data_IF_582717316380
#
_entry.id   IF_582717316380
#
_cell.length_a   1.000
_cell.length_b   1.000
_cell.length_c   1.000
_cell.angle_alpha   90.00
_cell.angle_beta   90.00
_cell.angle_gamma   90.00
#
_symmetry.space_group_name_H-M   'P 1'
#
loop_
_entity.id
_entity.type
_entity.pdbx_description
1 polymer ?
#
# COMPACT_ATOMS: atom_id res chain seq x y z
N UNK A 1 5.32 -4.97 3.05
CA UNK A 1 3.95 -4.26 2.34
C UNK A 1 4.59 -4.05 0.93
N UNK A 2 5.81 -3.76 0.87
CA UNK A 2 6.01 -3.64 -0.80
C UNK A 2 5.42 -4.83 -2.02
N UNK A 3 5.23 -6.12 -1.49
CA UNK A 3 4.31 -7.31 -2.71
C UNK A 3 3.09 -7.26 -2.45
N UNK A 4 2.14 -6.97 -1.50
CA UNK A 4 1.02 -6.60 -1.89
C UNK A 4 0.30 -6.16 -2.59
N UNK A 5 0.02 -6.91 -3.79
CA UNK A 5 -0.06 -6.14 -5.42
C UNK A 5 -0.16 -6.80 -6.20
N UNK A 6 0.60 -7.84 -6.23
CA UNK A 6 0.79 -9.28 -7.18
C UNK A 6 -0.38 -10.29 -7.24
N UNK A 7 -1.28 -9.53 -6.17
CA UNK A 7 -3.21 -10.21 -7.06
C UNK A 7 -3.99 -9.49 -7.62
N UNK A 8 -3.43 -8.26 -7.18
CA UNK A 8 -4.21 -6.81 -8.29
C UNK A 8 -3.89 -7.04 -9.74
N UNK A 9 -2.72 -7.29 -9.90
CA UNK A 9 -1.96 -7.61 -11.27
C UNK A 9 -3.01 -8.92 -11.79
N UNK A 10 -2.66 -10.09 -11.09
CA UNK A 10 -3.60 -11.41 -11.58
C UNK A 10 -4.81 -11.16 -11.94
N UNK A 11 -5.52 -10.26 -10.90
CA UNK A 11 -7.01 -10.01 -11.86
C UNK A 11 -7.18 -9.27 -13.25
N UNK A 12 -6.07 -8.35 -13.09
CA UNK A 12 -5.99 -7.62 -14.44
C UNK A 12 -5.28 -8.84 -15.96
N UNK A 13 -5.00 -9.71 -15.66
CA UNK A 13 -4.26 -10.86 -16.29
C UNK A 13 -5.77 -11.11 -17.47
N UNK A 14 -6.82 -10.55 -17.33
CA UNK A 14 -7.55 -11.53 -17.83
C UNK A 14 -8.32 -10.08 -19.03
N UNK A 15 -7.63 -8.76 -18.91
CA UNK A 15 -7.44 -7.89 -19.90
C UNK A 15 -6.42 -7.90 -20.94
N UNK A 16 -5.31 -8.41 -20.47
CA UNK A 16 -4.05 -8.88 -21.08
C UNK A 16 -4.09 -9.73 -22.58
N UNK A 17 -3.91 -9.03 -23.33
CA UNK A 17 -3.92 -9.77 -24.99
C UNK A 17 -3.13 -10.81 -24.39
N UNK A 18 -1.77 -11.20 -24.32
CA UNK A 18 -1.57 -12.18 -23.82
C UNK A 18 -0.55 -12.26 -22.72
N UNK A 19 -1.89 -13.07 -21.90
CA UNK A 19 -1.50 -13.80 -20.58
C UNK A 19 -0.39 -14.31 -20.25
N UNK A 20 0.40 -15.57 -21.05
CA UNK A 20 1.23 -16.59 -21.19
C UNK A 20 2.37 -16.01 -20.82
N UNK A 21 2.61 -14.88 -21.63
CA UNK A 21 4.00 -14.19 -21.82
C UNK A 21 4.36 -12.46 -20.63
N UNK A 22 2.75 -11.76 -21.54
CA UNK A 22 3.20 -10.89 -20.50
C UNK A 22 2.97 -10.32 -19.08
N UNK A 23 2.09 -11.30 -18.70
CA UNK A 23 1.95 -11.34 -16.90
C UNK A 23 3.31 -12.01 -16.43
N UNK A 24 4.11 -13.00 -16.92
CA UNK A 24 5.17 -12.81 -15.87
C UNK A 24 5.94 -11.67 -16.58
N UNK A 25 6.10 -11.32 -17.22
CA UNK A 25 7.28 -10.19 -17.72
C UNK A 25 7.12 -8.90 -16.51
N UNK A 26 5.50 -8.84 -16.62
CA UNK A 26 5.45 -7.37 -16.04
C UNK A 26 5.09 -7.83 -14.64
N UNK A 27 5.10 -8.88 -13.69
CA UNK A 27 5.33 -9.04 -12.66
C UNK A 27 7.03 -8.85 -12.41
N UNK A 28 7.89 -9.76 -13.18
CA UNK A 28 9.49 -9.72 -12.67
C UNK A 28 9.74 -8.31 -13.56
N UNK A 29 9.03 -7.44 -14.26
CA UNK A 29 9.90 -6.53 -14.09
C UNK A 29 9.78 -5.45 -13.29
N UNK A 30 8.45 -4.87 -12.81
CA UNK A 30 7.75 -4.49 -12.07
C UNK A 30 8.16 -4.90 -10.60
N UNK A 31 8.93 -6.05 -10.12
CA UNK A 31 9.75 -6.14 -9.19
C UNK A 31 11.09 -5.81 -9.24
N UNK A 32 11.67 -6.18 -10.55
CA UNK A 32 13.15 -5.88 -10.45
C UNK A 32 13.33 -4.24 -10.34
N UNK A 33 12.16 -3.43 -10.87
CA UNK A 33 12.11 -2.02 -11.16
C UNK A 33 12.22 -1.45 -9.14
N UNK A 34 11.17 -1.77 -8.78
CA UNK A 34 10.67 -1.73 -7.60
C UNK A 34 11.81 -2.39 -6.60
N UNK A 35 12.75 -3.30 -7.21
CA UNK A 35 13.61 -3.50 -5.92
C UNK A 35 15.01 -2.56 -5.98
N UNK A 36 15.11 -2.21 -8.00
CA UNK A 36 16.49 -1.02 -7.82
C UNK A 36 15.86 0.58 -7.06
N UNK A 37 14.83 0.37 -7.44
CA UNK A 37 14.38 1.73 -6.14
C UNK A 37 14.50 2.04 -4.77
N UNK A 38 14.41 0.65 -4.75
CA UNK A 38 14.24 0.11 -2.82
C UNK A 38 16.00 0.47 -2.60
N UNK A 39 17.05 -0.28 -3.19
CA UNK A 39 18.09 -0.01 -2.81
C UNK A 39 18.30 1.30 -2.86
N UNK A 40 18.36 1.83 -4.24
CA UNK A 40 18.58 3.26 -4.04
C UNK A 40 18.19 4.67 -3.23
N UNK A 41 16.68 4.11 -2.85
CA UNK A 41 16.24 5.19 -1.64
C UNK A 41 16.71 4.55 -0.58
N UNK A 42 17.17 3.64 0.14
CA UNK A 42 17.79 2.82 1.42
C UNK A 42 19.25 3.61 1.06
N UNK A 43 20.13 3.48 0.10
CA UNK A 43 21.45 3.82 -0.12
C UNK A 43 21.75 5.16 0.04
N UNK A 44 20.81 6.11 -0.43
CA UNK A 44 20.49 7.55 -0.06
C UNK A 44 20.45 7.85 1.38
N UNK A 45 19.15 7.45 1.82
CA UNK A 45 18.73 7.53 3.54
C UNK A 45 20.41 6.91 4.50
N UNK A 46 20.85 6.03 4.14
CA UNK A 46 22.09 5.61 4.85
C UNK A 46 22.91 6.12 4.49
N UNK A 47 23.55 7.36 3.49
CA UNK A 47 24.44 7.88 3.06
C UNK A 47 23.74 9.32 3.68
N UNK A 48 23.03 9.76 4.55
CA UNK A 48 22.21 10.92 5.05
C UNK A 48 22.53 10.80 6.52
N UNK A 49 22.47 9.32 6.90
CA UNK A 49 22.31 9.12 8.73
C UNK A 49 22.64 7.73 9.16
N UNK A 50 23.58 6.99 10.07
CA UNK A 50 23.98 6.21 10.38
C UNK A 50 22.79 5.35 10.49
N UNK A 51 22.93 3.95 10.03
CA UNK A 51 21.29 3.05 10.62
C UNK A 51 21.17 2.67 12.01
N UNK A 52 21.96 2.94 12.56
CA UNK A 52 21.62 2.43 13.69
C UNK A 52 20.50 3.52 14.56
N UNK A 53 20.89 5.07 13.96
CA UNK A 53 19.45 5.96 14.27
C UNK A 53 18.29 6.05 14.09
N UNK A 54 17.74 5.14 12.94
CA UNK A 54 16.44 4.95 12.06
C UNK A 54 16.37 3.68 13.12
N UNK A 55 16.67 2.69 13.69
CA UNK A 55 16.08 1.88 14.75
C UNK A 55 15.60 2.09 16.10
N UNK A 56 16.11 3.79 16.57
CA UNK A 56 15.65 3.52 17.65
C UNK A 56 14.45 5.20 17.56
N UNK A 57 14.54 6.15 16.52
CA UNK A 57 14.08 7.31 16.82
C UNK A 57 13.54 7.76 15.64
N UNK A 58 13.90 7.11 14.52
CA UNK A 58 13.53 7.30 12.68
C UNK A 58 12.23 6.33 12.52
N UNK A 59 12.15 5.48 12.91
CA UNK A 59 11.13 4.24 12.44
C UNK A 59 9.98 4.34 11.01
N UNK A 60 8.72 4.95 11.25
CA UNK A 60 8.33 5.36 10.42
C UNK A 60 8.21 6.50 9.42
N UNK A 61 8.91 6.91 10.09
CA UNK A 61 9.58 8.69 9.67
C UNK A 61 11.38 9.15 9.52
N UNK A 62 11.99 7.65 8.50
CA UNK A 62 12.83 8.09 8.48
C UNK A 62 13.34 9.02 7.32
N UNK A 63 13.08 9.25 6.83
CA UNK A 63 13.18 10.38 5.93
C UNK A 63 12.94 11.99 6.41
N UNK A 64 11.97 12.18 7.05
CA UNK A 64 11.91 13.74 8.05
C UNK A 64 13.17 13.82 9.25
N UNK A 65 13.24 12.39 10.03
CA UNK A 65 14.08 12.62 10.99
C UNK A 65 15.55 12.62 10.26
N UNK A 66 15.53 11.96 9.36
CA UNK A 66 17.29 12.25 8.69
C UNK A 66 17.40 13.78 8.03
N UNK A 67 16.60 14.36 7.63
CA UNK A 67 16.59 15.90 7.28
C UNK A 67 16.96 16.70 8.19
N UNK A 68 15.84 16.25 9.36
CA UNK A 68 15.59 17.56 10.75
C UNK A 68 17.23 17.09 11.17
N UNK A 69 17.72 16.60 11.44
CA UNK A 69 18.86 15.81 12.21
C UNK A 69 20.21 16.28 11.42
N UNK A 70 20.37 15.46 10.47
CA UNK A 70 21.37 15.78 9.17
C UNK A 70 21.82 16.77 8.25
N UNK A 71 19.92 17.43 8.23
CA UNK A 71 20.59 18.20 7.11
C UNK A 71 19.63 19.69 7.11
N UNK A 72 20.76 20.49 8.36
CA UNK A 72 19.43 22.17 8.91
C UNK A 72 19.48 22.99 8.05
N UNK A 73 19.94 22.62 6.95
CA UNK A 73 19.69 23.54 5.99
C UNK A 73 18.59 23.84 5.02
N UNK A 74 17.96 22.05 4.88
CA UNK A 74 16.92 21.81 4.57
C UNK A 74 15.75 21.01 5.08
N UNK A 75 15.50 21.90 6.84
CA UNK A 75 14.86 21.57 7.49
C UNK A 75 13.40 21.87 7.70
N UNK A 76 12.72 22.84 6.24
CA UNK A 76 11.96 22.96 5.63
C UNK A 76 11.27 22.04 4.73
N UNK A 77 12.19 21.34 4.28
CA UNK A 77 11.60 19.90 3.21
C UNK A 77 10.70 18.97 4.14
N UNK A 78 11.30 19.33 5.50
CA UNK A 78 10.98 17.24 6.58
C UNK A 78 8.83 17.37 6.26
N UNK A 79 8.40 19.12 6.85
CA UNK A 79 6.98 18.78 6.94
C UNK A 79 6.21 18.74 5.28
N UNK A 80 7.04 19.05 3.74
CA UNK A 80 6.76 18.54 3.02
C UNK A 80 6.36 17.30 2.28
N UNK A 81 7.56 16.63 2.66
CA UNK A 81 7.95 15.60 2.41
C UNK A 81 6.71 14.47 3.56
N UNK A 82 6.40 14.55 4.65
CA UNK A 82 5.89 14.05 5.62
C UNK A 82 4.57 14.28 4.82
N UNK A 83 3.95 15.31 4.76
CA UNK A 83 2.52 15.42 3.71
C UNK A 83 2.99 14.65 2.35
N UNK A 84 3.73 14.58 1.31
CA UNK A 84 4.15 13.61 0.55
C UNK A 84 3.35 12.36 0.66
N UNK A 85 4.20 11.71 2.18
CA UNK A 85 3.96 10.25 2.28
C UNK A 85 3.04 9.88 2.76
N UNK A 86 1.78 10.72 3.66
CA UNK A 86 0.96 10.59 4.21
C UNK A 86 0.18 10.69 3.13
N UNK A 87 -0.23 11.29 2.20
CA UNK A 87 -1.01 11.13 0.67
C UNK A 87 -0.56 10.21 -0.12
N UNK A 88 0.26 9.78 -0.29
CA UNK A 88 0.51 8.54 -0.76
C UNK A 88 0.09 7.60 0.04
N UNK A 89 0.33 7.53 1.30
CA UNK A 89 0.15 6.33 1.74
C UNK A 89 -1.63 5.85 1.89
N UNK A 90 -2.10 7.40 1.73
CA UNK A 90 -4.04 7.10 1.95
C UNK A 90 -4.09 6.84 0.51
N UNK A 91 -3.72 6.84 -0.53
CA UNK A 91 -4.31 6.72 -1.45
C UNK A 91 -3.95 5.47 -1.83
N UNK A 92 -2.78 4.57 -1.55
CA UNK A 92 -2.02 3.29 -1.52
C UNK A 92 -3.58 2.48 -0.61
N UNK A 93 -3.91 2.99 0.35
CA UNK A 93 -4.71 2.68 1.56
C UNK A 93 -6.39 2.39 0.76
N UNK A 94 -6.61 3.28 -0.02
CA UNK A 94 -8.09 3.43 -0.56
C UNK A 94 -7.54 2.84 -1.65
N UNK A 95 -6.60 2.31 -2.85
CA UNK A 95 -6.84 1.36 -3.69
C UNK A 95 -6.55 -0.16 -3.07
N UNK A 96 -6.20 -0.45 -2.07
CA UNK A 96 -6.48 -1.63 -1.22
C UNK A 96 -7.48 -2.16 -0.90
N UNK A 97 -8.08 -1.14 -0.35
CA UNK A 97 -9.83 -1.36 0.28
C UNK A 97 -10.55 -1.80 -0.75
N UNK A 98 -10.30 -1.06 -1.81
CA UNK A 98 -11.35 -1.32 -3.06
C UNK A 98 -11.26 -2.62 -3.97
N UNK A 99 -9.72 -2.82 -3.93
CA UNK A 99 -9.38 -4.28 -4.19
C UNK A 99 -10.01 -5.45 -3.49
N UNK A 100 -9.70 -5.22 -2.32
CA UNK A 100 -10.46 -6.43 -1.31
C UNK A 100 -11.90 -6.45 -1.15
N UNK A 101 -12.33 -5.09 -1.28
CA UNK A 101 -14.00 -5.14 -1.37
C UNK A 101 -14.49 -5.82 -2.55
N UNK A 102 -13.91 -5.88 -4.14
CA UNK A 102 -14.55 -6.67 -5.17
C UNK A 102 -14.37 -8.06 -5.17
N UNK A 103 -12.99 -8.19 -4.15
CA UNK A 103 -12.50 -9.80 -4.10
C UNK A 103 -13.82 -10.46 -3.24
N UNK A 104 -13.84 -9.77 -2.31
CA UNK A 104 -14.84 -10.33 -1.27
C UNK A 104 -16.36 -10.49 -1.69
N UNK A 105 -16.73 -9.69 -2.64
CA UNK A 105 -17.66 -9.65 -2.91
C UNK A 105 -17.89 -10.60 -4.02
N UNK A 106 -17.08 -10.64 -4.82
CA UNK A 106 -16.77 -12.19 -5.66
C UNK A 106 -17.23 -13.44 -5.23
N UNK A 107 -16.33 -13.42 -4.37
CA UNK A 107 -16.78 -14.84 -3.08
C UNK A 107 -17.74 -14.98 -2.40
N UNK A 108 -18.66 -13.69 -1.91
CA UNK A 108 -19.63 -13.72 -1.55
C UNK A 108 -20.67 -13.93 -2.62
N UNK A 109 -20.56 -13.59 -3.91
CA UNK A 109 -21.54 -13.92 -5.04
C UNK A 109 -21.39 -15.57 -5.35
N UNK A 110 -20.16 -16.21 -5.56
CA UNK A 110 -20.08 -17.82 -5.25
C UNK A 110 -20.51 -18.47 -4.23
N UNK A 111 -21.25 -17.80 -3.48
CA UNK A 111 -21.54 -18.63 -2.12
C UNK A 111 -20.48 -18.71 -0.71
N UNK A 112 -18.83 -18.42 -1.16
CA UNK A 112 -17.91 -18.94 -0.03
C UNK A 112 -18.26 -17.89 1.04
N UNK A 113 -18.44 -16.81 0.95
CA UNK A 113 -18.75 -16.17 2.16
C UNK A 113 -19.73 -15.17 2.34
N UNK A 114 -20.61 -15.33 4.13
CA UNK A 114 -21.80 -14.66 4.01
C UNK A 114 -22.35 -13.51 2.85
N UNK A 115 -23.79 -14.19 2.75
CA UNK A 115 -24.98 -13.05 1.90
C UNK A 115 -24.78 -11.29 2.24
N UNK A 116 -24.00 -11.14 3.88
CA UNK A 116 -24.13 -9.87 4.21
C UNK A 116 -22.32 -8.89 3.71
N UNK A 117 -21.39 -9.64 2.85
CA UNK A 117 -20.73 -9.41 2.11
C UNK A 117 -21.24 -8.54 0.48
N UNK A 118 -22.09 -9.93 0.33
CA UNK A 118 -22.82 -9.11 -1.36
C UNK A 118 -23.65 -8.22 -0.97
N UNK A 119 -24.13 -7.18 -0.31
CA UNK A 119 -25.17 -6.48 0.32
C UNK A 119 -24.60 -5.06 0.03
N UNK A 120 -24.74 -4.71 -1.19
CA UNK A 120 -24.38 -3.28 -2.06
C UNK A 120 -25.59 -2.13 -1.25
N UNK A 121 -24.79 -1.08 -1.42
CA UNK A 121 -25.21 0.25 -0.89
C UNK A 121 -26.18 0.64 -2.10
N UNK A 122 -27.67 0.96 -2.29
CA UNK A 122 -28.81 1.03 -3.37
C UNK A 122 -28.60 2.44 -3.89
N UNK A 123 -27.52 2.95 -3.69
CA UNK A 123 -27.27 4.47 -4.20
C UNK A 123 -26.32 4.71 -4.75
N UNK A 124 -25.07 3.93 -4.45
CA UNK A 124 -23.31 4.17 -4.78
C UNK A 124 -23.17 2.37 -5.02
N UNK A 125 -23.83 1.54 -4.90
CA UNK A 125 -23.73 0.28 -5.27
C UNK A 125 -21.86 -0.40 -5.18
N UNK A 126 -21.60 0.12 -3.88
CA UNK A 126 -20.45 -0.27 -2.61
C UNK A 126 -20.82 -1.42 -1.81
N UNK A 127 -19.99 -1.77 -1.68
CA UNK A 127 -20.14 -2.81 -0.37
C UNK A 127 -20.00 -2.57 1.13
N UNK A 128 -20.32 -1.47 1.41
CA UNK A 128 -20.29 -0.53 2.62
C UNK A 128 -20.30 -1.55 3.68
N UNK A 129 -20.77 -2.41 4.34
CA UNK A 129 -20.79 -3.48 5.13
C UNK A 129 -19.69 -4.09 5.75
N UNK A 130 -18.99 -4.65 4.54
CA UNK A 130 -17.93 -5.38 4.58
C UNK A 130 -16.69 -4.12 4.74
N UNK A 131 -16.63 -2.76 4.45
CA UNK A 131 -15.56 -1.55 4.87
C UNK A 131 -15.90 -1.72 6.28
N UNK A 132 -16.95 -1.30 6.83
CA UNK A 132 -17.55 -1.06 8.18
C UNK A 132 -16.89 -2.51 8.87
N UNK A 133 -17.07 -3.34 8.75
CA UNK A 133 -16.40 -4.50 8.98
C UNK A 133 -14.74 -4.97 9.64
N UNK A 134 -14.33 -4.10 8.47
CA UNK A 134 -12.45 -4.26 7.97
C UNK A 134 -12.31 -2.95 9.07
N UNK A 135 -12.91 -1.78 8.95
CA UNK A 135 -12.37 -0.98 9.52
C UNK A 135 -12.92 -1.09 11.33
N UNK A 136 -13.54 -2.00 11.55
CA UNK A 136 -14.24 -1.94 13.16
C UNK A 136 -12.68 -3.46 13.61
N UNK A 137 -12.56 -4.07 12.64
CA UNK A 137 -11.60 -5.13 12.62
C UNK A 137 -10.08 -4.75 12.91
N UNK A 138 -10.10 -3.71 12.09
CA UNK A 138 -8.36 -2.93 11.89
C UNK A 138 -8.72 -2.24 13.10
N UNK A 139 -9.54 -1.65 13.56
CA UNK A 139 -9.24 -0.21 14.64
C UNK A 139 -9.56 -1.33 16.04
N UNK A 140 -10.28 -2.11 16.12
CA UNK A 140 -9.87 -3.10 17.20
C UNK A 140 -8.57 -3.47 17.52
N UNK A 141 -8.11 -4.03 16.54
CA UNK A 141 -6.47 -4.59 16.67
C UNK A 141 -5.08 -3.28 16.54
N UNK A 142 -5.72 -2.05 15.86
CA UNK A 142 -4.84 -0.92 16.04
C UNK A 142 -4.63 0.03 17.26
N UNK A 143 -5.67 -0.35 18.07
CA UNK A 143 -5.87 0.34 19.72
C UNK A 143 -5.35 -1.17 20.59
N UNK A 144 -4.20 -1.88 20.03
CA UNK A 144 -3.47 -2.80 20.82
C UNK A 144 -2.05 -2.18 20.51
#
# INVERSE_FOLDING_TARGET
FAFIGFDAVSTVAQESKNPKRDMPIGILASLAVCTVLYILFAHVLTGIAPYTEFNTAGKEASVAYAIQHHMPEYTWLAPLISIAILAGFSSVILVMLMGQSRVFYSMSRDGLVPPVFSKLHPKYKTPYKSNWLFLAFVGAFAAF
#
